data_IF_533372301991
#
_entry.id   IF_533372301991
#
_cell.length_a   1.000
_cell.length_b   1.000
_cell.length_c   1.000
_cell.angle_alpha   90.00
_cell.angle_beta   90.00
_cell.angle_gamma   90.00
#
_symmetry.space_group_name_H-M   'P 1'
#
loop_
_entity.id
_entity.type
_entity.pdbx_description
1 polymer ?
#
# COMPACT_ATOMS: atom_id res chain seq x y z
N UNK A 1 25.06 19.75 16.57
CA UNK A 1 25.91 18.81 16.66
C UNK A 1 24.70 17.38 16.29
N UNK A 2 23.87 17.71 15.39
CA UNK A 2 22.29 16.87 15.75
C UNK A 2 22.01 16.42 13.54
N UNK A 3 22.42 17.35 12.92
CA UNK A 3 22.13 17.50 11.55
C UNK A 3 23.13 15.87 10.50
N UNK A 4 23.76 16.20 11.11
CA UNK A 4 24.93 14.80 10.63
C UNK A 4 24.75 13.21 11.22
N UNK A 5 23.99 13.18 11.98
CA UNK A 5 23.05 11.95 12.59
C UNK A 5 21.80 11.51 11.27
N UNK A 6 20.99 12.93 11.08
CA UNK A 6 19.78 12.68 10.05
C UNK A 6 20.01 12.02 8.79
N UNK A 7 21.91 12.85 8.44
CA UNK A 7 22.00 12.93 6.94
C UNK A 7 22.32 11.14 6.67
N UNK A 8 23.31 10.80 7.46
CA UNK A 8 23.74 9.51 7.41
C UNK A 8 22.85 8.45 7.50
N UNK A 9 21.86 8.35 8.53
CA UNK A 9 20.52 7.47 7.99
C UNK A 9 19.87 7.72 7.17
N UNK A 10 19.81 8.81 6.36
CA UNK A 10 19.08 8.77 4.78
C UNK A 10 20.15 8.31 4.04
N UNK A 11 21.17 8.07 4.32
CA UNK A 11 22.29 7.32 3.11
C UNK A 11 22.23 6.42 3.35
N UNK A 12 22.03 6.00 4.83
CA UNK A 12 22.26 4.24 4.67
C UNK A 12 21.00 3.32 4.25
N UNK A 13 20.07 4.13 4.64
CA UNK A 13 18.49 3.97 4.27
C UNK A 13 18.83 3.70 2.86
N UNK A 14 19.05 4.72 2.14
CA UNK A 14 19.63 4.74 0.59
C UNK A 14 20.30 3.58 -0.09
N UNK A 15 21.34 3.52 0.71
CA UNK A 15 22.33 2.57 0.31
C UNK A 15 21.73 1.06 0.71
N UNK A 16 20.66 0.29 1.69
CA UNK A 16 20.13 -0.52 1.72
C UNK A 16 18.42 -0.47 0.66
N UNK A 17 18.11 0.70 0.44
CA UNK A 17 17.37 0.64 -0.51
C UNK A 17 17.89 -0.10 -2.26
N UNK A 18 19.02 0.46 -2.37
CA UNK A 18 20.14 0.10 -3.79
C UNK A 18 20.09 -1.36 -3.63
N UNK A 19 20.68 -1.93 -2.32
CA UNK A 19 21.16 -3.08 -2.57
C UNK A 19 20.04 -4.18 -1.98
N UNK A 20 19.05 -3.67 -2.32
CA UNK A 20 17.77 -4.51 -1.62
C UNK A 20 17.24 -4.61 -2.69
N UNK A 21 17.35 -3.43 -3.62
CA UNK A 21 16.58 -3.35 -4.90
C UNK A 21 17.46 -3.92 -6.03
N UNK A 22 18.79 -3.84 -6.23
CA UNK A 22 19.93 -4.85 -6.92
C UNK A 22 19.54 -6.49 -6.49
N UNK A 23 19.28 -6.73 -5.58
CA UNK A 23 18.83 -8.13 -5.16
C UNK A 23 18.08 -8.47 -5.83
N UNK A 24 16.69 -7.65 -5.81
CA UNK A 24 16.02 -8.60 -6.63
C UNK A 24 15.50 -8.46 -7.82
N UNK A 25 16.10 -7.18 -8.19
CA UNK A 25 16.46 -7.22 -9.80
C UNK A 25 17.05 -8.69 -10.32
N UNK A 26 18.32 -9.29 -9.63
CA UNK A 26 19.11 -10.35 -9.67
C UNK A 26 18.27 -11.93 -9.97
N UNK A 27 17.70 -11.22 -8.56
CA UNK A 27 16.74 -12.72 -8.44
C UNK A 27 15.51 -12.81 -9.30
N UNK A 28 14.69 -11.94 -9.70
CA UNK A 28 14.13 -11.38 -10.88
C UNK A 28 14.12 -11.78 -12.18
N UNK A 29 15.41 -12.01 -12.35
CA UNK A 29 15.82 -11.94 -13.77
C UNK A 29 16.57 -13.26 -13.99
N UNK A 30 17.27 -13.69 -12.85
CA UNK A 30 18.01 -15.68 -12.99
C UNK A 30 16.38 -16.30 -12.67
N UNK A 31 15.87 -16.10 -12.58
CA UNK A 31 14.40 -17.19 -12.20
C UNK A 31 13.17 -17.24 -13.63
N UNK A 32 13.29 -15.85 -14.55
CA UNK A 32 12.12 -15.65 -15.43
C UNK A 32 13.31 -15.25 -16.22
N UNK A 33 13.69 -16.27 -17.45
CA UNK A 33 14.33 -15.41 -18.46
C UNK A 33 13.51 -15.09 -19.84
N UNK A 34 13.94 -13.79 -20.69
CA UNK A 34 13.08 -12.82 -21.20
C UNK A 34 11.84 -13.68 -22.14
N UNK A 35 11.11 -13.36 -21.29
CA UNK A 35 9.61 -13.65 -22.05
C UNK A 35 9.52 -12.61 -22.79
N UNK A 36 9.78 -12.41 -24.42
CA UNK A 36 9.47 -11.93 -25.30
C UNK A 36 8.16 -11.22 -25.12
N UNK A 37 7.54 -9.98 -25.07
CA UNK A 37 6.56 -9.91 -25.11
C UNK A 37 5.77 -10.26 -26.49
N UNK A 38 4.35 -11.20 -26.10
CA UNK A 38 3.28 -11.75 -27.17
C UNK A 38 2.67 -10.01 -27.93
N UNK A 39 3.07 -9.32 -28.57
CA UNK A 39 2.51 -8.26 -28.99
C UNK A 39 1.39 -9.20 -29.38
N UNK A 40 0.16 -8.88 -29.19
CA UNK A 40 -0.56 -9.41 -30.31
C UNK A 40 -1.86 -8.53 -30.23
N UNK A 41 -1.69 -7.32 -31.50
CA UNK A 41 -2.76 -6.67 -32.36
C UNK A 41 -3.01 -5.21 -32.10
N UNK A 42 -2.47 -4.36 -32.47
CA UNK A 42 -2.19 -3.24 -32.73
C UNK A 42 -3.80 -3.10 -32.71
N UNK A 43 -4.58 -2.29 -31.31
CA UNK A 43 -5.64 -1.59 -31.74
C UNK A 43 -6.14 -0.38 -32.78
N UNK A 44 -7.35 -1.13 -33.88
CA UNK A 44 -7.59 -0.84 -34.79
C UNK A 44 -7.85 0.98 -34.59
N UNK A 45 -7.10 1.26 -35.15
CA UNK A 45 -6.69 3.59 -34.70
C UNK A 45 -7.97 4.25 -34.80
N UNK A 46 -8.62 3.68 -36.50
CA UNK A 46 -9.97 4.36 -36.82
C UNK A 46 -11.03 3.83 -36.55
N UNK A 47 -10.86 3.00 -34.87
CA UNK A 47 -12.50 2.42 -34.24
C UNK A 47 -12.27 3.46 -33.69
N UNK A 48 -13.44 4.37 -33.22
CA UNK A 48 -13.98 5.05 -32.76
C UNK A 48 -15.46 4.39 -32.16
N UNK A 49 -15.44 4.94 -30.23
CA UNK A 49 -16.12 4.02 -30.09
C UNK A 49 -17.39 4.57 -29.82
N UNK A 50 -18.56 3.94 -30.22
CA UNK A 50 -20.24 4.31 -30.35
C UNK A 50 -20.58 4.71 -29.07
N UNK A 51 -20.31 6.17 -28.65
CA UNK A 51 -20.97 6.51 -27.88
C UNK A 51 -22.00 7.40 -28.24
N UNK A 52 -23.32 7.36 -27.50
CA UNK A 52 -24.64 8.22 -27.87
C UNK A 52 -24.31 9.05 -26.80
N UNK A 53 -23.54 8.95 -25.73
CA UNK A 53 -23.59 10.43 -25.02
C UNK A 53 -22.06 11.28 -24.98
N UNK A 54 -22.37 12.51 -25.67
CA UNK A 54 -21.86 13.30 -25.73
C UNK A 54 -20.82 13.33 -24.34
N UNK A 55 -19.19 13.55 -24.25
CA UNK A 55 -18.48 13.75 -23.24
C UNK A 55 -18.76 15.12 -22.78
N UNK A 56 -19.27 15.80 -23.83
CA UNK A 56 -19.77 17.56 -23.53
C UNK A 56 -21.14 18.01 -22.24
N UNK A 57 -21.62 16.93 -22.00
CA UNK A 57 -22.91 16.97 -20.87
C UNK A 57 -22.38 16.46 -19.14
N UNK A 58 -21.19 15.77 -19.43
CA UNK A 58 -20.84 15.68 -18.26
C UNK A 58 -19.38 17.08 -17.52
N UNK A 59 -20.06 18.22 -16.73
CA UNK A 59 -19.52 19.28 -16.56
C UNK A 59 -18.20 19.21 -15.77
N UNK A 60 -17.82 18.35 -15.23
CA UNK A 60 -16.40 17.91 -14.73
C UNK A 60 -16.45 16.85 -14.17
N UNK A 61 -15.63 15.65 -14.96
CA UNK A 61 -15.23 14.45 -13.70
C UNK A 61 -14.81 15.02 -12.74
N UNK A 62 -15.54 14.30 -11.58
CA UNK A 62 -15.40 14.54 -10.04
C UNK A 62 -13.71 14.49 -9.74
N UNK A 63 -13.50 16.41 -9.74
CA UNK A 63 -11.73 15.99 -9.62
C UNK A 63 -11.69 15.41 -7.95
N UNK A 64 -10.48 14.78 -7.82
CA UNK A 64 -9.64 14.22 -6.90
C UNK A 64 -9.79 15.53 -6.18
N UNK A 65 -10.02 16.32 -5.13
CA UNK A 65 -9.70 17.13 -4.05
C UNK A 65 -8.53 16.32 -3.67
N UNK A 66 -7.74 17.53 -4.06
CA UNK A 66 -6.09 17.34 -3.49
C UNK A 66 -5.85 18.95 -2.67
N UNK A 67 -5.18 18.56 -1.56
CA UNK A 67 -5.11 19.80 -1.40
C UNK A 67 -3.81 20.60 -2.10
N UNK A 68 -3.84 21.96 -1.78
CA UNK A 68 -2.43 22.70 -2.66
C UNK A 68 -1.59 22.41 -2.35
N UNK A 69 -1.11 21.46 -1.29
CA UNK A 69 0.31 21.23 -0.52
C UNK A 69 0.57 19.60 -1.16
N UNK A 70 -0.45 19.34 -2.02
CA UNK A 70 0.10 17.48 -1.94
C UNK A 70 -0.53 16.41 -1.05
N UNK A 71 -0.73 17.37 0.68
CA UNK A 71 -0.83 16.48 1.60
C UNK A 71 -2.04 16.18 1.72
N UNK A 72 -2.44 14.73 2.47
CA UNK A 72 -3.69 14.05 2.85
C UNK A 72 -4.07 15.03 4.00
N UNK A 73 -3.64 15.56 4.90
CA UNK A 73 -3.76 16.36 5.77
C UNK A 73 -5.40 17.41 5.62
N UNK A 74 -6.48 17.37 6.24
CA UNK A 74 -7.10 18.10 5.96
C UNK A 74 -8.20 17.16 5.24
N UNK A 75 -7.88 16.17 4.39
CA UNK A 75 -8.95 15.25 3.64
C UNK A 75 -9.37 14.06 4.98
N UNK A 76 -10.85 13.31 4.93
CA UNK A 76 -11.05 12.57 5.67
C UNK A 76 -10.82 11.44 4.90
N UNK A 77 -10.63 10.15 5.61
CA UNK A 77 -10.13 9.46 5.64
C UNK A 77 -11.46 8.18 4.79
N UNK A 78 -10.94 7.38 3.76
CA UNK A 78 -12.09 6.68 3.30
C UNK A 78 -11.44 5.25 3.02
N UNK A 79 -11.69 4.17 2.74
CA UNK A 79 -11.28 2.94 2.35
C UNK A 79 -12.16 1.95 1.35
N UNK A 80 -11.26 1.11 0.64
CA UNK A 80 -11.46 0.12 0.18
C UNK A 80 -11.01 -1.49 0.59
N UNK A 81 -11.18 -2.51 0.17
CA UNK A 81 -10.82 -3.81 0.10
C UNK A 81 -10.64 -4.24 -1.40
N UNK A 82 -10.60 -3.65 -2.60
CA UNK A 82 -10.56 -4.19 -3.87
C UNK A 82 -9.25 -4.40 -4.23
N UNK A 83 -8.07 -4.13 -3.93
CA UNK A 83 -6.78 -4.49 -3.76
C UNK A 83 -6.35 -5.70 -3.11
N UNK A 84 -7.32 -6.27 -2.18
CA UNK A 84 -6.85 -7.26 -1.59
C UNK A 84 -6.15 -7.92 -1.88
N UNK A 85 -4.89 -9.12 -1.43
CA UNK A 85 -4.44 -10.30 -1.86
C UNK A 85 -4.65 -10.98 -0.78
N UNK A 86 -5.70 -12.34 -0.89
CA UNK A 86 -6.25 -12.99 -0.19
C UNK A 86 -5.69 -14.50 -1.04
N UNK A 87 -5.19 -14.32 -1.78
CA UNK A 87 -4.70 -15.91 -2.24
C UNK A 87 -3.26 -16.86 -1.40
N UNK A 88 -3.38 -17.84 -0.84
CA UNK A 88 -2.33 -18.40 -0.57
C UNK A 88 -2.07 -17.99 0.60
N UNK A 89 -0.48 -18.45 1.03
CA UNK A 89 -0.13 -18.54 2.54
C UNK A 89 1.31 -17.51 2.33
N UNK A 90 1.31 -17.26 3.57
CA UNK A 90 2.95 -16.52 4.05
C UNK A 90 3.62 -17.73 4.22
N UNK A 91 5.05 -17.70 4.26
CA UNK A 91 6.24 -18.89 4.38
C UNK A 91 6.15 -18.84 6.05
N UNK A 92 5.63 -17.67 6.76
CA UNK A 92 5.20 -18.17 8.31
C UNK A 92 3.64 -18.66 8.87
N UNK A 93 3.17 -19.33 7.82
CA UNK A 93 1.89 -20.18 8.27
C UNK A 93 0.89 -19.37 8.42
N UNK A 94 0.99 -18.21 8.15
CA UNK A 94 -0.66 -17.55 7.59
C UNK A 94 -1.12 -17.40 6.54
N UNK A 95 -2.72 -17.80 6.48
CA UNK A 95 -3.34 -17.16 5.20
C UNK A 95 -3.07 -15.90 4.41
N UNK A 96 -3.00 -15.60 3.68
CA UNK A 96 -3.33 -14.01 2.87
C UNK A 96 -4.93 -13.61 3.55
N UNK A 97 -5.85 -14.59 2.84
CA UNK A 97 -7.11 -14.51 3.04
C UNK A 97 -7.26 -14.13 4.88
N UNK A 98 -8.56 -13.38 4.98
CA UNK A 98 -8.99 -13.37 6.30
C UNK A 98 -10.26 -14.25 6.41
N UNK A 99 -10.73 -14.68 7.49
CA UNK A 99 -12.10 -15.23 7.71
C UNK A 99 -13.35 -14.12 8.14
N UNK A 100 -14.47 -14.72 7.93
CA UNK A 100 -15.73 -14.15 8.27
C UNK A 100 -15.74 -12.99 9.11
N UNK A 101 -15.34 -14.06 10.64
CA UNK A 101 -15.33 -13.08 11.94
C UNK A 101 -14.09 -12.33 12.07
N UNK A 102 -13.19 -12.25 11.27
CA UNK A 102 -12.02 -11.31 11.21
C UNK A 102 -12.70 -9.97 10.65
N UNK A 103 -12.95 -10.50 9.22
CA UNK A 103 -13.93 -9.16 8.56
C UNK A 103 -14.71 -8.19 8.68
N UNK A 104 -15.71 -8.86 10.02
CA UNK A 104 -16.61 -8.41 10.32
C UNK A 104 -16.33 -7.71 11.65
N UNK A 105 -15.66 -8.40 12.57
CA UNK A 105 -15.51 -8.35 14.14
C UNK A 105 -14.28 -7.19 13.80
N UNK A 106 -13.28 -7.45 12.99
CA UNK A 106 -11.99 -6.65 13.44
C UNK A 106 -11.85 -5.57 12.52
N UNK A 107 -11.87 -6.22 10.84
CA UNK A 107 -11.51 -5.36 9.58
C UNK A 107 -12.08 -4.32 9.54
N UNK A 108 -13.66 -4.27 9.47
CA UNK A 108 -14.62 -4.02 9.01
C UNK A 108 -15.07 -2.98 9.90
N UNK A 109 -15.33 -3.13 11.53
CA UNK A 109 -15.17 -2.38 12.34
C UNK A 109 -14.12 -1.74 12.46
N UNK A 110 -12.89 -2.26 12.56
CA UNK A 110 -11.67 -0.99 12.78
C UNK A 110 -11.57 0.19 11.96
N UNK A 111 -11.48 -0.18 10.60
CA UNK A 111 -11.48 0.82 9.30
C UNK A 111 -12.56 1.74 9.72
N UNK A 112 -13.84 0.82 9.54
CA UNK A 112 -15.24 1.77 9.43
C UNK A 112 -15.52 3.27 11.02
N UNK A 113 -14.72 2.40 12.25
CA UNK A 113 -13.95 3.25 12.99
C UNK A 113 -13.18 4.64 12.68
N UNK A 114 -12.66 4.36 11.73
CA UNK A 114 -11.60 5.43 11.75
C UNK A 114 -12.33 6.02 10.60
N UNK A 115 -12.81 5.51 9.51
CA UNK A 115 -13.40 5.90 8.54
C UNK A 115 -14.29 7.64 8.98
N UNK A 116 -13.44 8.18 7.58
CA UNK A 116 -14.79 10.25 7.74
C UNK A 116 -13.81 11.09 8.86
N UNK A 117 -12.74 10.28 9.61
CA UNK A 117 -11.60 10.99 10.30
C UNK A 117 -10.49 11.73 9.70
N UNK A 118 -10.01 12.82 10.22
CA UNK A 118 -9.03 13.47 9.63
C UNK A 118 -7.70 12.63 9.56
N UNK A 119 -6.73 12.46 8.30
CA UNK A 119 -5.59 11.74 8.30
C UNK A 119 -4.43 12.54 9.36
N UNK A 120 -4.51 13.52 9.69
CA UNK A 120 -3.70 14.46 10.52
C UNK A 120 -4.40 13.86 11.89
N UNK A 121 -5.37 13.99 12.43
CA UNK A 121 -5.94 13.10 13.78
C UNK A 121 -5.93 11.50 13.96
N UNK A 122 -5.51 10.63 12.33
CA UNK A 122 -5.61 9.55 12.44
C UNK A 122 -4.28 9.12 13.14
N UNK A 123 -2.86 10.06 12.11
CA UNK A 123 -1.90 9.76 12.16
C UNK A 123 -1.04 10.61 13.38
N UNK A 124 -1.87 11.29 14.48
CA UNK A 124 -1.69 11.22 15.92
C UNK A 124 -2.39 10.35 17.04
N UNK A 125 -2.97 9.53 16.73
CA UNK A 125 -3.40 8.29 17.07
C UNK A 125 -1.78 7.54 17.61
N UNK A 126 -1.98 7.49 19.33
CA UNK A 126 -1.15 6.85 19.56
C UNK A 126 -1.42 5.52 20.87
N UNK A 127 -0.67 4.54 21.11
CA UNK A 127 -1.00 3.79 22.07
C UNK A 127 -0.43 4.25 23.43
N UNK A 128 -1.27 3.88 24.93
CA UNK A 128 -0.61 4.59 26.10
C UNK A 128 1.00 4.40 26.46
N UNK A 129 1.62 3.59 25.70
CA UNK A 129 3.13 3.96 25.64
C UNK A 129 3.68 5.03 24.98
N UNK A 130 2.98 5.94 24.04
CA UNK A 130 3.02 6.80 23.06
C UNK A 130 3.14 6.59 21.94
N UNK A 131 3.44 5.21 21.68
CA UNK A 131 3.92 4.99 20.12
C UNK A 131 2.87 5.26 18.94
N UNK A 132 2.97 5.81 18.03
CA UNK A 132 2.13 5.63 16.67
C UNK A 132 1.12 4.87 16.55
N UNK A 133 0.05 4.43 16.46
CA UNK A 133 -0.44 3.30 15.87
C UNK A 133 -0.55 3.16 14.73
N UNK A 134 -0.42 4.05 13.58
CA UNK A 134 -0.91 4.06 12.33
C UNK A 134 0.63 5.17 11.69
N UNK A 135 1.04 4.14 10.66
CA UNK A 135 2.18 5.08 9.87
C UNK A 135 2.61 4.46 8.78
N UNK A 136 3.09 5.02 7.86
CA UNK A 136 4.11 4.74 6.71
C UNK A 136 4.97 3.48 6.98
N UNK A 137 5.33 3.17 6.08
CA UNK A 137 6.74 2.21 6.15
C UNK A 137 7.33 2.21 4.76
N UNK A 138 8.53 2.21 4.83
CA UNK A 138 9.01 2.29 3.30
C UNK A 138 8.97 0.62 2.50
N UNK A 139 8.80 0.56 1.44
CA UNK A 139 8.28 -1.38 1.00
C UNK A 139 9.50 -2.00 0.91
N UNK A 140 11.10 -1.44 1.27
CA UNK A 140 11.96 -1.76 1.76
C UNK A 140 12.06 -2.27 2.55
N UNK A 141 11.38 -1.68 3.62
CA UNK A 141 11.78 -2.26 5.34
C UNK A 141 11.02 -3.18 5.62
N UNK A 142 9.73 -3.96 5.05
CA UNK A 142 9.10 -5.63 5.02
C UNK A 142 9.59 -6.35 4.53
N UNK A 143 9.15 -7.70 4.84
CA UNK A 143 9.66 -8.85 5.01
C UNK A 143 10.22 -9.13 3.42
N UNK A 144 11.04 -9.99 3.08
CA UNK A 144 11.61 -9.93 1.61
C UNK A 144 10.28 -10.74 0.70
N UNK A 145 9.52 -11.90 1.55
CA UNK A 145 8.62 -12.12 0.70
C UNK A 145 7.56 -10.98 0.58
N UNK A 146 7.24 -10.36 1.61
CA UNK A 146 6.45 -9.53 1.36
C UNK A 146 6.22 -8.55 0.39
N UNK A 147 8.10 -7.97 -0.20
CA UNK A 147 8.43 -6.86 -0.88
C UNK A 147 8.08 -8.17 -2.49
N UNK A 148 8.50 -8.97 -2.32
CA UNK A 148 8.05 -10.12 -3.87
C UNK A 148 7.21 -10.24 -3.90
N UNK A 149 6.48 -10.37 -3.29
CA UNK A 149 4.20 -10.08 -3.56
C UNK A 149 4.28 -8.88 -4.12
N UNK A 150 4.88 -8.13 -3.08
CA UNK A 150 4.11 -6.92 -3.55
C UNK A 150 4.75 -6.50 -5.35
N UNK A 151 5.51 -6.85 -5.35
CA UNK A 151 6.09 -6.75 -6.77
C UNK A 151 5.35 -7.67 -7.85
N UNK A 152 4.77 -8.59 -7.43
CA UNK A 152 3.74 -9.69 -8.26
C UNK A 152 2.51 -9.15 -8.36
N UNK A 153 1.99 -8.27 -7.65
CA UNK A 153 1.11 -7.93 -7.56
C UNK A 153 1.00 -6.34 -8.63
N UNK A 154 1.84 -5.93 -8.54
CA UNK A 154 2.25 -4.76 -9.09
C UNK A 154 2.41 -3.45 -8.89
N UNK A 155 2.31 -3.58 -7.63
CA UNK A 155 2.44 -2.13 -6.85
C UNK A 155 3.71 -1.81 -6.84
N UNK A 156 4.94 -2.07 -7.58
CA UNK A 156 6.04 -1.34 -7.90
C UNK A 156 6.22 -0.08 -8.08
N UNK A 157 5.11 0.56 -8.29
CA UNK A 157 4.95 1.88 -8.33
C UNK A 157 4.66 2.59 -7.06
N UNK A 158 4.38 1.81 -6.10
CA UNK A 158 3.76 2.67 -4.64
C UNK A 158 5.61 1.84 -3.79
N UNK A 159 6.34 3.46 -3.57
CA UNK A 159 7.69 3.28 -2.19
C UNK A 159 7.02 2.89 -0.93
N UNK A 160 6.12 3.67 -0.98
CA UNK A 160 5.42 3.46 0.87
C UNK A 160 4.42 2.40 0.55
N UNK A 161 4.40 1.58 1.83
CA UNK A 161 2.77 1.28 2.35
C UNK A 161 2.35 1.72 3.91
N UNK A 162 1.53 1.49 3.88
CA UNK A 162 0.57 2.52 4.80
C UNK A 162 -0.36 1.05 5.94
N UNK A 163 0.14 0.92 7.24
CA UNK A 163 -0.38 -0.07 7.96
C UNK A 163 -1.40 0.93 9.19
N UNK A 164 -2.79 0.21 9.31
CA UNK A 164 -3.78 0.69 10.52
C UNK A 164 -3.61 -0.75 11.35
N UNK A 165 -3.33 -0.31 13.01
CA UNK A 165 -3.17 -1.35 13.80
C UNK A 165 -4.27 -1.16 14.46
N UNK A 166 -5.01 -2.40 14.35
CA UNK A 166 -6.24 -2.45 14.39
C UNK A 166 -6.86 -3.61 15.66
N UNK A 167 -5.66 -3.67 16.49
CA UNK A 167 -5.38 -4.77 17.59
C UNK A 167 -4.28 -4.62 18.44
N UNK A 168 -4.21 -5.55 19.04
CA UNK A 168 -2.56 -5.62 19.45
C UNK A 168 -1.73 -6.18 18.65
N UNK A 169 -1.57 -7.45 18.00
CA UNK A 169 -0.69 -7.41 17.06
C UNK A 169 -1.31 -7.53 15.61
N UNK A 170 -2.72 -7.23 15.53
CA UNK A 170 -3.55 -7.23 13.89
C UNK A 170 -3.06 -5.94 13.26
N UNK A 171 -3.22 -6.21 12.20
CA UNK A 171 -2.68 -4.95 10.98
C UNK A 171 -3.36 -5.04 9.75
N UNK A 172 -3.61 -3.91 9.20
CA UNK A 172 -4.55 -3.65 7.90
C UNK A 172 -3.58 -3.07 7.00
N UNK A 173 -3.11 -3.78 6.21
CA UNK A 173 -1.65 -3.42 5.38
C UNK A 173 -2.20 -2.77 3.88
N UNK A 174 -1.40 -1.41 3.23
CA UNK A 174 -2.27 -1.04 1.97
C UNK A 174 -1.59 -0.03 1.50
N UNK A 175 -2.34 1.14 0.67
CA UNK A 175 -1.73 1.96 -0.19
C UNK A 175 -2.63 2.80 -0.20
N UNK A 176 -2.08 4.27 0.25
CA UNK A 176 -2.70 5.18 0.33
C UNK A 176 -2.86 6.56 -0.80
N UNK A 177 -3.87 6.49 -1.57
CA UNK A 177 -3.89 7.44 -2.65
C UNK A 177 -4.59 8.61 -2.29
N UNK A 178 -3.95 9.52 -2.78
CA UNK A 178 -4.63 10.91 -1.73
C UNK A 178 -5.13 10.94 -0.35
N UNK A 179 -6.60 10.58 -0.31
CA UNK A 179 -6.92 10.34 0.96
C UNK A 179 -7.74 9.10 1.29
N UNK A 180 -7.49 8.05 0.10
CA UNK A 180 -8.10 6.66 0.44
C UNK A 180 -7.49 5.50 0.47
N UNK A 181 -7.73 4.77 1.39
CA UNK A 181 -6.77 3.74 2.03
C UNK A 181 -7.36 2.46 1.23
N UNK A 182 -6.47 1.56 -0.11
CA UNK A 182 -6.61 0.67 -0.61
C UNK A 182 -6.35 -0.64 0.45
N UNK A 183 -7.16 -1.55 0.99
CA UNK A 183 -6.03 -2.86 2.03
C UNK A 183 -5.79 -3.56 1.06
N UNK A 184 -4.47 -4.19 1.26
CA UNK A 184 -4.21 -5.36 0.37
C UNK A 184 -3.69 -6.23 1.38
N UNK A 185 -2.94 -6.15 2.29
CA UNK A 185 -3.22 -7.81 3.06
C UNK A 185 -3.65 -7.17 4.64
N UNK A 186 -3.87 -8.53 5.43
CA UNK A 186 -4.69 -8.48 6.69
C UNK A 186 -3.55 -9.59 7.39
N UNK A 187 -2.52 -9.16 8.28
CA UNK A 187 -1.59 -9.67 9.49
C UNK A 187 -2.52 -9.67 10.82
N UNK A 188 -1.68 -10.76 11.74
CA UNK A 188 -2.45 -11.36 12.49
C UNK A 188 -0.96 -10.88 13.80
N UNK A 189 -0.13 -11.29 13.41
CA UNK A 189 1.14 -11.27 14.33
C UNK A 189 2.31 -10.81 13.97
N UNK A 190 2.28 -9.72 13.44
CA UNK A 190 3.23 -8.99 13.38
C UNK A 190 4.49 -9.04 12.72
N UNK A 191 4.55 -9.90 11.69
CA UNK A 191 5.55 -10.85 10.16
C UNK A 191 5.81 -10.29 9.35
N UNK A 192 5.04 -9.00 8.90
CA UNK A 192 4.99 -8.44 7.35
C UNK A 192 6.14 -7.38 7.58
N UNK A 193 6.48 -6.63 8.97
CA UNK A 193 7.41 -6.21 9.58
C UNK A 193 7.65 -6.51 10.90
N UNK A 194 8.75 -7.22 11.27
CA UNK A 194 9.40 -7.60 12.15
C UNK A 194 10.21 -6.35 12.92
N UNK A 195 10.21 -5.62 14.19
CA UNK A 195 10.91 -5.12 14.72
C UNK A 195 11.72 -6.13 15.59
N UNK A 196 12.59 -6.44 15.31
CA UNK A 196 13.58 -7.35 15.82
C UNK A 196 14.35 -6.37 17.17
#
# INVERSE_FOLDING_TARGET
MVAIDRAARKAEKAAKRNKKSIKLQTNFIENNPLKEPKVQVLPDIEKLPKFEASISTLDTPKQVRVNANGSRFGLTMTWCARKADSEGDWSWGEPRAWDDVEWTGTILNGLNNIEGLDWKEIQQQSSDSGHLMHHSHDVVDIADEAVERWINLGFEEFDEIFRFRLGNTKRAWGVVLNAHFYMVWWERKHRIYSVD
#
